data_IF_574559007251
#
_entry.id   IF_574559007251
#
_cell.length_a   1.000
_cell.length_b   1.000
_cell.length_c   1.000
_cell.angle_alpha   90.00
_cell.angle_beta   90.00
_cell.angle_gamma   90.00
#
_symmetry.space_group_name_H-M   'P 1'
#
loop_
_entity.id
_entity.type
_entity.pdbx_description
1 polymer ?
#
# COMPACT_ATOMS: atom_id res chain seq x y z
N UNK A 1 -8.31 -3.35 -6.04
CA UNK A 1 -8.21 -3.02 -4.59
C UNK A 1 -8.81 -3.49 -3.75
N UNK A 2 -10.28 -3.82 -3.79
CA UNK A 2 -11.11 -4.99 -2.91
C UNK A 2 -10.29 -6.39 -2.37
N UNK A 3 -10.56 -6.78 -3.46
CA UNK A 3 -9.96 -8.09 -3.51
C UNK A 3 -8.26 -8.34 -3.07
N UNK A 4 -7.39 -7.29 -3.44
CA UNK A 4 -6.24 -7.34 -2.77
C UNK A 4 -6.37 -6.78 -1.34
N UNK A 5 -6.98 -6.41 -0.59
CA UNK A 5 -7.71 -6.40 0.84
C UNK A 5 -8.01 -7.06 1.27
N UNK A 6 -9.19 -7.64 0.81
CA UNK A 6 -9.81 -9.63 0.98
C UNK A 6 -8.43 -10.23 1.57
N UNK A 7 -7.57 -10.51 0.09
CA UNK A 7 -6.54 -11.81 0.48
C UNK A 7 -5.60 -11.73 1.12
N UNK A 8 -5.67 -9.86 1.35
CA UNK A 8 -4.73 -9.34 3.05
C UNK A 8 -5.22 -10.04 4.33
N UNK A 9 -6.69 -9.54 4.51
CA UNK A 9 -6.95 -9.90 5.68
C UNK A 9 -7.20 -11.68 5.89
N UNK A 10 -7.27 -12.25 4.72
CA UNK A 10 -6.67 -13.73 4.84
C UNK A 10 -5.65 -14.12 4.74
N UNK A 11 -4.58 -13.32 4.70
CA UNK A 11 -3.43 -13.05 5.08
C UNK A 11 -2.11 -14.06 3.87
N UNK A 12 -3.41 -13.92 2.48
CA UNK A 12 -2.87 -14.20 1.67
C UNK A 12 -1.79 -13.49 0.75
N UNK A 13 -0.96 -13.23 1.17
CA UNK A 13 0.00 -11.75 0.69
C UNK A 13 0.57 -12.17 -0.47
N UNK A 14 0.72 -13.31 -1.05
CA UNK A 14 0.92 -13.77 -2.35
C UNK A 14 0.07 -13.50 -3.31
N UNK A 15 -1.49 -13.72 -3.48
CA UNK A 15 -2.65 -13.54 -3.58
C UNK A 15 -2.61 -11.93 -4.19
N UNK A 16 -2.28 -11.30 -3.01
CA UNK A 16 -2.50 -9.83 -2.75
C UNK A 16 -1.61 -9.26 -3.50
N UNK A 17 -0.54 -9.61 -3.40
CA UNK A 17 0.71 -8.82 -4.82
C UNK A 17 0.19 -9.48 -5.51
N UNK A 18 0.48 -10.61 -6.30
CA UNK A 18 -0.10 -10.72 -7.69
C UNK A 18 -1.52 -9.90 -8.46
N UNK A 19 -2.48 -9.40 -7.96
CA UNK A 19 -3.00 -8.60 -8.07
C UNK A 19 -2.41 -7.16 -8.17
N UNK A 20 -1.48 -6.41 -7.24
CA UNK A 20 -1.07 -5.60 -7.18
C UNK A 20 -0.24 -5.39 -7.84
N UNK A 21 0.05 -6.55 -8.88
CA UNK A 21 1.36 -6.32 -9.93
C UNK A 21 0.81 -6.26 -11.38
N UNK A 22 -0.46 -6.35 -11.53
CA UNK A 22 -0.75 -6.28 -12.57
C UNK A 22 -1.10 -4.92 -13.09
N UNK A 23 -1.20 -4.46 -14.55
CA UNK A 23 -1.87 -3.15 -14.65
C UNK A 23 -2.24 -2.93 -14.70
N UNK A 24 -2.52 -1.61 -14.02
CA UNK A 24 -3.60 -0.47 -13.37
C UNK A 24 -3.28 0.73 -14.04
N UNK A 25 -4.42 1.55 -14.07
CA UNK A 25 -4.50 2.77 -14.96
C UNK A 25 -3.47 3.75 -13.55
N UNK A 26 -2.98 4.37 -13.92
CA UNK A 26 -2.05 5.73 -13.48
C UNK A 26 -2.14 6.25 -12.07
N UNK A 27 -4.01 6.56 -12.60
CA UNK A 27 -4.77 7.76 -11.75
C UNK A 27 -4.88 6.89 -10.15
N UNK A 28 -4.68 4.96 -10.13
CA UNK A 28 -5.03 4.34 -9.57
C UNK A 28 -3.62 4.35 -8.43
N UNK A 29 -2.29 4.84 -9.28
CA UNK A 29 -0.59 4.04 -8.39
C UNK A 29 -0.71 4.51 -7.33
N UNK A 30 -1.01 5.85 -6.81
CA UNK A 30 -0.78 5.67 -5.01
C UNK A 30 -1.93 4.86 -4.17
N UNK A 31 -3.04 4.23 -4.74
CA UNK A 31 -3.90 3.54 -3.78
C UNK A 31 -3.38 1.99 -4.10
N UNK A 32 -2.85 1.17 -4.85
CA UNK A 32 -2.31 0.33 -5.03
C UNK A 32 -0.56 0.45 -4.05
N UNK A 33 0.04 1.84 -4.33
CA UNK A 33 1.34 1.66 -3.56
C UNK A 33 0.92 1.34 -1.95
N UNK A 34 -0.26 2.24 -1.19
CA UNK A 34 -0.42 1.80 -0.09
C UNK A 34 -0.93 0.70 0.28
N UNK A 35 -1.59 -0.47 -0.66
CA UNK A 35 -1.92 -1.31 -0.31
C UNK A 35 -1.10 -2.53 -0.40
N UNK A 36 -0.02 -1.87 -1.34
CA UNK A 36 1.45 -2.83 -1.13
C UNK A 36 2.06 -2.50 -0.14
N UNK A 37 2.29 -1.65 0.36
CA UNK A 37 2.69 -1.17 1.87
C UNK A 37 2.05 -2.02 3.20
N UNK A 38 0.70 -1.86 3.13
CA UNK A 38 -0.44 -2.73 3.65
C UNK A 38 0.34 -4.57 3.88
N UNK A 39 0.64 -5.03 3.21
CA UNK A 39 0.54 -6.22 2.53
C UNK A 39 1.89 -6.85 2.91
N UNK A 40 3.11 -5.49 2.87
CA UNK A 40 4.33 -5.79 3.29
C UNK A 40 4.13 -5.30 4.55
N UNK A 41 3.91 -4.48 5.32
CA UNK A 41 4.40 -4.69 6.61
C UNK A 41 3.34 -5.59 7.11
N UNK A 42 2.35 -6.37 6.50
CA UNK A 42 1.51 -7.34 7.21
C UNK A 42 2.51 -8.99 7.47
N UNK A 43 3.89 -9.15 6.13
CA UNK A 43 4.44 -9.59 5.96
C UNK A 43 5.81 -9.35 7.15
N UNK A 44 5.81 -8.49 7.76
CA UNK A 44 7.04 -7.88 8.70
C UNK A 44 8.27 -7.32 8.28
N UNK A 45 8.10 -6.73 6.54
CA UNK A 45 8.55 -6.43 6.01
C UNK A 45 9.03 -4.75 6.30
N UNK A 46 9.04 -4.29 7.30
CA UNK A 46 8.86 -2.80 7.54
C UNK A 46 9.72 -1.56 6.47
N UNK A 47 10.80 -1.93 6.11
CA UNK A 47 11.87 -1.41 5.03
C UNK A 47 11.12 -1.36 3.90
N UNK A 48 10.73 -2.52 3.38
CA UNK A 48 10.02 -2.77 1.88
C UNK A 48 8.49 -2.05 2.10
N UNK A 49 7.84 -1.74 3.32
CA UNK A 49 6.58 -1.34 3.33
C UNK A 49 7.01 -0.15 3.49
N UNK A 50 7.56 0.72 4.80
CA UNK A 50 8.04 2.41 4.20
C UNK A 50 8.05 2.70 2.62
N UNK A 51 8.93 1.80 1.88
CA UNK A 51 9.31 2.70 0.68
C UNK A 51 7.73 2.24 -0.35
N UNK A 52 7.22 1.55 -0.04
CA UNK A 52 5.78 1.68 -1.08
C UNK A 52 4.84 2.50 -0.49
N UNK A 53 4.86 2.78 0.87
CA UNK A 53 3.98 3.98 1.10
C UNK A 53 4.44 5.01 1.20
N UNK A 54 6.05 5.65 0.68
CA UNK A 54 6.69 7.05 0.27
C UNK A 54 5.96 6.98 -1.25
N UNK A 55 6.40 5.80 -1.89
CA UNK A 55 5.38 5.68 -3.87
C UNK A 55 4.19 5.92 -3.54
N UNK A 56 3.16 5.14 -2.87
CA UNK A 56 1.77 6.00 -2.22
C UNK A 56 1.81 7.47 -2.20
N UNK A 57 2.39 8.36 -1.30
CA UNK A 57 2.44 9.41 -0.89
C UNK A 57 2.52 10.59 -2.35
N UNK A 58 3.79 10.10 -3.12
CA UNK A 58 4.17 10.76 -4.07
C UNK A 58 3.22 10.38 -5.25
N UNK A 59 2.40 9.25 -5.28
CA UNK A 59 1.45 9.22 -6.40
C UNK A 59 0.12 9.67 -5.92
N UNK A 60 -0.23 9.88 -4.66
CA UNK A 60 -1.48 9.98 -4.10
C UNK A 60 -1.44 12.02 -4.48
N UNK A 61 -2.07 12.12 -5.18
CA UNK A 61 -1.92 13.95 -5.34
C UNK A 61 -2.56 14.28 -3.93
N UNK A 62 -2.20 15.86 -4.28
CA UNK A 62 -2.43 16.95 -2.76
C UNK A 62 -3.81 17.07 -2.51
N UNK A 63 -4.56 16.57 -3.40
CA UNK A 63 -6.29 16.26 -2.68
C UNK A 63 -6.58 15.26 -2.74
N UNK A 64 -5.50 13.89 -2.00
CA UNK A 64 -6.02 13.23 -1.81
C UNK A 64 -6.27 12.75 -0.44
N UNK A 65 -7.40 12.34 0.04
CA UNK A 65 -7.77 12.11 1.58
C UNK A 65 -7.13 11.22 2.10
N UNK A 66 -6.49 9.92 1.21
CA UNK A 66 -5.74 8.96 1.86
C UNK A 66 -3.79 9.37 1.86
N UNK A 67 -3.71 10.51 1.40
CA UNK A 67 -2.28 11.25 1.51
C UNK A 67 -1.83 10.71 3.58
N UNK A 68 -2.92 11.30 4.49
CA UNK A 68 -2.43 11.65 5.39
C UNK A 68 -2.65 10.83 6.25
N UNK A 69 -3.28 9.42 5.79
CA UNK A 69 -3.65 8.49 5.79
C UNK A 69 -2.46 7.56 5.98
N UNK A 70 -1.97 7.37 4.76
CA UNK A 70 -0.56 6.83 4.19
C UNK A 70 0.49 7.20 5.07
N UNK A 71 1.35 8.74 5.56
CA UNK A 71 1.73 9.19 6.20
C UNK A 71 1.74 8.56 7.42
N UNK A 72 0.47 8.70 8.20
CA UNK A 72 0.50 8.06 9.83
C UNK A 72 0.60 7.00 9.79
N UNK A 73 0.61 5.84 8.56
CA UNK A 73 1.38 4.78 9.23
C UNK A 73 2.59 4.84 8.90
N UNK A 74 3.13 5.53 8.42
CA UNK A 74 4.95 5.79 8.25
C UNK A 74 5.35 5.58 9.00
N UNK A 75 4.85 6.83 10.28
CA UNK A 75 5.43 7.21 11.20
C UNK A 75 4.98 6.31 11.97
N UNK A 76 3.98 6.06 12.37
CA UNK A 76 4.04 4.29 13.39
C UNK A 76 5.08 3.16 13.16
N UNK A 77 5.29 3.02 11.70
CA UNK A 77 6.80 2.42 11.12
C UNK A 77 7.83 2.99 11.56
N UNK A 78 8.51 3.82 11.55
CA UNK A 78 9.56 4.78 11.62
C UNK A 78 10.13 4.28 13.51
N UNK A 79 9.06 4.04 14.13
CA UNK A 79 9.28 4.38 15.94
C UNK A 79 10.01 3.10 16.68
#
# INVERSE_FOLDING_TARGET
MRLAALLLDDKDYAGAMKLLEKTHDPAFAGLYANLKGDVLAAQGKRQEALAAYKQAVERLGEKSALKPLVEMKMDGMEG
#
